data_IF_634119382031
#
_entry.id   IF_634119382031
#
_cell.length_a   1.000
_cell.length_b   1.000
_cell.length_c   1.000
_cell.angle_alpha   90.00
_cell.angle_beta   90.00
_cell.angle_gamma   90.00
#
_symmetry.space_group_name_H-M   'P 1'
#
loop_
_entity.id
_entity.type
_entity.pdbx_description
1 polymer ?
#
# COMPACT_ATOMS: atom_id res chain seq x y z
N UNK A 1 72.28 31.04 -24.74
CA UNK A 1 71.69 30.13 -25.30
C UNK A 1 70.49 29.98 -24.83
N UNK A 2 69.39 29.94 -25.41
CA UNK A 2 67.76 29.94 -25.65
C UNK A 2 67.30 28.50 -24.78
N UNK A 3 66.10 28.42 -24.27
CA UNK A 3 65.72 27.51 -24.28
C UNK A 3 65.65 25.96 -23.69
N UNK A 4 64.67 25.52 -22.85
CA UNK A 4 63.90 24.79 -22.74
C UNK A 4 63.18 24.64 -21.44
N UNK A 5 62.23 24.91 -21.75
CA UNK A 5 60.87 25.03 -20.47
C UNK A 5 60.64 23.30 -20.68
N UNK A 6 61.11 22.88 -19.07
CA UNK A 6 60.87 21.51 -18.20
C UNK A 6 59.25 21.85 -17.59
N UNK A 7 58.24 21.53 -18.39
CA UNK A 7 57.30 21.20 -18.21
C UNK A 7 56.89 20.32 -16.91
N UNK A 8 55.69 20.77 -15.64
CA UNK A 8 55.76 20.14 -14.95
C UNK A 8 55.14 18.99 -14.71
N UNK A 9 55.78 17.57 -14.22
CA UNK A 9 55.41 16.45 -13.83
C UNK A 9 55.67 15.93 -12.56
N UNK A 10 54.77 15.99 -12.22
CA UNK A 10 53.91 14.58 -11.05
C UNK A 10 52.79 15.30 -10.42
N UNK A 11 51.77 16.06 -11.27
CA UNK A 11 50.21 16.62 -10.67
C UNK A 11 49.46 14.90 -11.16
N UNK A 12 49.98 13.93 -11.18
CA UNK A 12 49.37 12.64 -11.18
C UNK A 12 49.89 11.43 -9.90
N UNK A 13 49.44 11.98 -9.00
CA UNK A 13 49.51 11.44 -7.33
C UNK A 13 47.89 11.00 -7.34
N UNK A 14 47.71 9.48 -7.79
CA UNK A 14 47.25 8.68 -7.25
C UNK A 14 45.23 9.02 -6.56
N UNK A 15 44.42 9.36 -7.62
CA UNK A 15 43.22 9.31 -6.97
C UNK A 15 42.73 7.33 -7.45
N UNK A 16 43.24 6.33 -6.26
CA UNK A 16 43.61 5.30 -5.97
C UNK A 16 44.38 5.23 -4.74
N UNK A 17 44.71 5.52 -3.94
CA UNK A 17 45.15 4.71 -2.66
C UNK A 17 43.82 4.59 -2.10
N UNK A 18 42.90 3.53 -1.68
CA UNK A 18 41.97 3.23 -0.69
C UNK A 18 42.59 3.18 0.81
N UNK A 19 41.92 4.57 1.29
CA UNK A 19 42.75 4.48 2.71
C UNK A 19 42.81 3.73 3.47
N UNK A 20 43.54 3.09 4.11
CA UNK A 20 43.43 1.70 5.02
C UNK A 20 43.54 1.80 6.24
N UNK A 21 43.55 0.69 7.26
CA UNK A 21 43.20 0.71 8.34
C UNK A 21 45.20 0.94 8.94
N UNK A 22 45.19 1.79 9.60
CA UNK A 22 44.88 2.47 11.09
C UNK A 22 44.40 4.34 10.25
N UNK A 23 44.44 4.24 9.27
CA UNK A 23 43.98 6.13 8.79
C UNK A 23 42.47 5.77 8.57
N UNK A 24 41.87 5.39 7.90
CA UNK A 24 40.23 4.76 7.95
C UNK A 24 40.23 3.87 9.31
N UNK A 25 39.31 4.64 9.94
CA UNK A 25 38.59 3.85 11.46
C UNK A 25 37.56 4.25 10.85
N UNK A 26 35.96 3.54 10.53
CA UNK A 26 35.10 3.95 10.57
C UNK A 26 34.05 3.69 11.96
N UNK A 27 34.89 3.26 12.99
CA UNK A 27 34.70 3.64 14.65
C UNK A 27 34.70 5.12 15.21
N UNK A 28 35.06 6.06 14.45
CA UNK A 28 35.48 7.02 14.72
C UNK A 28 33.93 8.00 14.58
N UNK A 29 33.31 7.22 13.20
CA UNK A 29 32.02 7.95 13.10
C UNK A 29 30.93 7.60 14.37
N UNK A 30 31.28 6.53 14.87
CA UNK A 30 30.33 5.58 15.80
C UNK A 30 30.30 5.26 17.68
N UNK A 31 31.21 6.79 17.88
CA UNK A 31 31.95 6.67 18.89
C UNK A 31 31.11 7.72 20.18
N UNK A 32 30.01 8.13 19.70
CA UNK A 32 28.69 8.83 20.37
C UNK A 32 27.63 8.72 19.86
N UNK A 33 26.32 8.79 20.32
CA UNK A 33 25.47 8.87 19.68
C UNK A 33 25.04 10.48 18.82
N UNK A 34 25.62 11.41 19.25
CA UNK A 34 25.64 12.68 18.71
C UNK A 34 26.22 12.91 17.21
N UNK A 35 27.62 11.90 17.00
CA UNK A 35 28.17 11.99 15.59
C UNK A 35 27.62 10.76 15.05
N UNK A 36 26.94 9.58 15.61
CA UNK A 36 26.10 8.62 14.83
C UNK A 36 24.63 9.63 14.21
N UNK A 37 24.24 10.03 14.99
CA UNK A 37 23.01 11.10 14.39
C UNK A 37 23.13 12.16 13.11
N UNK A 38 24.49 12.76 13.65
CA UNK A 38 24.89 13.49 12.41
C UNK A 38 25.52 13.13 10.85
N UNK A 39 25.89 11.98 11.14
CA UNK A 39 26.17 10.91 9.69
C UNK A 39 25.35 9.62 9.55
N UNK A 40 23.60 9.46 10.11
CA UNK A 40 22.63 8.76 10.00
C UNK A 40 22.58 9.00 8.38
N UNK A 41 22.15 7.77 7.48
CA UNK A 41 22.02 8.38 6.50
C UNK A 41 20.43 8.23 6.31
N UNK A 42 19.99 7.20 7.12
CA UNK A 42 18.60 7.31 6.87
C UNK A 42 17.23 7.55 8.27
N UNK A 43 16.81 8.28 7.75
CA UNK A 43 15.39 9.05 8.98
C UNK A 43 14.24 7.83 8.45
N UNK A 44 13.59 7.89 9.43
CA UNK A 44 12.16 7.55 9.39
C UNK A 44 10.73 9.06 10.20
N UNK A 45 10.07 8.95 9.99
CA UNK A 45 8.88 10.06 10.14
C UNK A 45 7.52 9.71 9.59
N UNK A 46 6.56 10.26 10.31
CA UNK A 46 5.02 10.02 10.35
C UNK A 46 4.66 10.09 8.83
N UNK A 47 5.20 11.50 8.28
CA UNK A 47 4.98 10.99 6.95
C UNK A 47 5.39 10.22 5.55
N UNK A 48 6.03 9.14 6.13
CA UNK A 48 6.35 7.68 5.39
C UNK A 48 5.68 6.30 6.07
N UNK A 49 4.22 6.90 6.97
CA UNK A 49 3.55 5.64 6.95
C UNK A 49 2.30 5.77 6.33
N UNK A 50 2.16 4.40 5.75
CA UNK A 50 0.37 4.79 5.86
C UNK A 50 0.14 3.76 6.79
N UNK A 51 -1.45 3.69 7.34
CA UNK A 51 -2.16 2.99 8.49
C UNK A 51 -2.95 2.26 8.27
N UNK A 52 -2.97 0.72 7.79
CA UNK A 52 -4.06 -0.26 7.21
C UNK A 52 -5.45 -0.01 8.25
N UNK A 53 -6.38 0.18 7.62
CA UNK A 53 -8.02 -0.07 8.47
C UNK A 53 -8.86 -1.21 7.98
N UNK A 54 -9.24 -2.29 9.25
CA UNK A 54 -9.74 -3.23 8.06
C UNK A 54 -11.32 -2.72 9.08
N UNK A 55 -12.55 -2.37 7.61
CA UNK A 55 -13.93 -2.10 7.97
C UNK A 55 -14.65 -2.90 7.52
N UNK A 56 -16.03 -3.19 8.66
CA UNK A 56 -17.09 -4.04 8.39
C UNK A 56 -18.41 -3.18 8.61
N UNK A 57 -19.43 -3.95 8.26
CA UNK A 57 -20.64 -3.58 8.47
C UNK A 57 -20.93 -3.26 9.72
N UNK A 58 -22.21 -2.53 10.36
CA UNK A 58 -22.58 -2.51 11.51
C UNK A 58 -22.67 -1.58 12.21
N UNK A 59 -22.93 -0.97 13.13
CA UNK A 59 -22.82 -0.04 14.48
C UNK A 59 -22.18 -0.62 16.04
N UNK A 60 -21.37 0.31 16.16
CA UNK A 60 -20.20 0.52 17.15
C UNK A 60 -19.45 -0.70 17.53
N UNK A 61 -19.18 -1.40 16.18
CA UNK A 61 -18.33 -2.35 16.05
C UNK A 61 -17.28 -2.02 16.20
N UNK A 62 -16.37 -2.77 17.01
CA UNK A 62 -14.70 -2.70 17.51
C UNK A 62 -14.20 -4.14 17.82
N UNK A 63 -13.97 -5.06 16.84
CA UNK A 63 -13.64 -6.24 16.86
C UNK A 63 -12.06 -6.54 17.07
N UNK A 64 -11.36 -7.01 17.78
CA UNK A 64 -10.23 -7.18 18.32
C UNK A 64 -9.98 -8.29 17.21
N UNK A 65 -8.64 -8.49 16.27
CA UNK A 65 -8.63 -9.28 15.36
C UNK A 65 -7.14 -10.26 16.28
N UNK A 66 -7.48 -11.86 16.07
CA UNK A 66 -7.11 -12.46 17.28
C UNK A 66 -5.85 -12.69 16.87
N UNK A 67 -5.14 -12.71 15.18
CA UNK A 67 -4.21 -13.16 15.27
C UNK A 67 -3.01 -11.77 14.65
N UNK A 68 -3.57 -10.61 15.28
CA UNK A 68 -3.07 -9.18 15.37
C UNK A 68 -3.47 -8.53 16.38
N UNK A 69 -2.77 -9.42 17.30
CA UNK A 69 -3.18 -8.03 19.01
C UNK A 69 -3.11 -6.91 19.11
N UNK A 70 -3.87 -6.01 19.54
CA UNK A 70 -4.06 -4.56 18.68
C UNK A 70 -4.85 -4.03 17.25
N UNK A 71 -5.37 -4.88 16.67
CA UNK A 71 -6.03 -4.30 15.45
C UNK A 71 -7.26 -4.80 15.09
N UNK A 72 -8.37 -4.15 15.00
CA UNK A 72 -9.26 -4.03 15.06
C UNK A 72 -10.31 -4.54 13.70
N UNK A 73 -11.24 -4.81 13.33
CA UNK A 73 -12.63 -4.65 12.91
C UNK A 73 -13.49 -3.47 13.60
N UNK A 74 -13.29 -2.44 12.31
CA UNK A 74 -14.20 -1.40 13.00
C UNK A 74 -15.62 -1.28 12.01
N UNK A 75 -16.64 -1.37 12.66
CA UNK A 75 -17.72 -0.01 11.67
C UNK A 75 -17.85 1.35 11.30
N UNK A 76 -18.11 1.68 10.46
CA UNK A 76 -18.11 3.18 9.82
C UNK A 76 -18.07 4.18 10.95
N UNK A 77 -19.17 3.86 11.80
CA UNK A 77 -19.31 4.81 12.83
C UNK A 77 -18.42 5.04 13.64
N UNK A 78 -17.24 4.13 13.86
CA UNK A 78 -16.19 4.28 14.61
C UNK A 78 -14.74 4.82 14.49
N UNK A 79 -15.02 4.60 12.78
CA UNK A 79 -13.51 5.38 12.01
C UNK A 79 -13.62 7.00 12.95
N UNK A 80 -14.46 7.47 12.70
CA UNK A 80 -14.03 9.10 13.26
C UNK A 80 -13.34 9.03 14.36
N UNK A 81 -13.10 8.40 15.81
CA UNK A 81 -12.07 8.28 16.40
C UNK A 81 -10.97 8.11 16.17
N UNK A 82 -10.95 6.83 15.19
CA UNK A 82 -9.83 6.29 14.98
C UNK A 82 -8.90 7.56 13.84
N UNK A 83 -9.58 7.77 13.13
CA UNK A 83 -9.00 8.70 12.31
C UNK A 83 -8.66 10.25 12.78
N UNK A 84 -9.44 10.65 13.98
CA UNK A 84 -8.62 11.81 15.05
C UNK A 84 -7.20 11.11 15.28
N UNK A 85 -7.37 10.07 15.86
CA UNK A 85 -6.01 9.76 16.49
C UNK A 85 -4.60 9.67 15.54
N UNK A 86 -5.38 9.13 14.05
CA UNK A 86 -4.45 8.72 13.38
C UNK A 86 -3.36 10.25 12.54
N UNK A 87 -4.14 11.54 12.91
CA UNK A 87 -4.10 12.59 12.77
C UNK A 87 -3.07 12.91 13.57
N UNK A 88 -3.47 13.20 14.36
CA UNK A 88 -2.82 13.26 15.63
C UNK A 88 -1.03 12.93 15.59
N UNK A 89 -1.25 11.63 15.82
CA UNK A 89 -0.14 11.14 15.07
C UNK A 89 0.90 11.31 13.71
N UNK A 90 0.57 12.49 13.29
CA UNK A 90 1.14 13.17 12.01
C UNK A 90 1.32 11.70 10.78
N UNK A 91 0.38 10.92 10.95
CA UNK A 91 0.13 9.69 9.86
C UNK A 91 -0.82 10.36 8.61
N UNK A 92 -0.21 10.40 7.16
CA UNK A 92 -0.76 11.07 6.63
C UNK A 92 -1.95 10.28 5.55
N UNK A 93 -2.00 9.11 5.48
CA UNK A 93 -2.76 8.17 4.69
C UNK A 93 -3.19 6.99 5.49
N UNK A 94 -4.50 6.55 5.22
CA UNK A 94 -5.07 4.90 5.63
C UNK A 94 -5.03 4.14 4.48
N UNK A 95 -4.97 3.20 4.65
CA UNK A 95 -5.48 2.24 3.47
C UNK A 95 -6.36 1.28 4.13
N UNK A 96 -7.83 1.15 3.56
CA UNK A 96 -8.92 0.52 3.76
C UNK A 96 -8.79 -0.76 3.03
N UNK A 97 -9.12 -1.92 3.84
CA UNK A 97 -9.62 -3.16 4.10
C UNK A 97 -10.56 -3.44 4.06
N UNK A 98 -11.76 -3.95 3.16
CA UNK A 98 -13.35 -4.09 4.01
C UNK A 98 -13.59 -5.39 3.93
N UNK A 99 -14.23 -5.52 4.69
CA UNK A 99 -15.13 -7.08 4.82
C UNK A 99 -16.61 -6.34 4.78
N UNK A 100 -16.91 -7.62 3.58
CA UNK A 100 -18.42 -7.45 3.33
C UNK A 100 -19.18 -8.59 4.24
N UNK A 101 -20.68 -8.21 4.07
CA UNK A 101 -21.56 -8.74 4.26
C UNK A 101 -21.88 -9.85 3.43
N UNK A 102 -21.80 -9.80 2.58
CA UNK A 102 -21.62 -11.24 1.77
C UNK A 102 -20.91 -11.31 1.17
N UNK A 103 -20.50 -12.85 0.94
CA UNK A 103 -19.62 -13.50 -0.34
C UNK A 103 -20.36 -13.63 -1.63
N UNK A 104 -19.35 -13.51 -2.84
CA UNK A 104 -20.44 -13.99 -3.73
C UNK A 104 -19.55 -14.46 -5.31
N UNK A 105 -19.64 -15.22 -6.44
CA UNK A 105 -18.66 -15.31 -7.15
C UNK A 105 -17.84 -14.15 -7.95
N UNK A 106 -18.60 -12.81 -7.55
CA UNK A 106 -18.02 -11.86 -8.61
C UNK A 106 -17.68 -10.76 -7.67
N UNK A 107 -17.70 -10.94 -6.07
CA UNK A 107 -17.64 -9.88 -5.70
C UNK A 107 -18.57 -8.49 -6.10
N UNK A 108 -19.70 -8.58 -6.11
CA UNK A 108 -20.82 -7.74 -6.33
C UNK A 108 -20.52 -6.50 -5.32
N UNK A 109 -20.55 -6.46 -3.82
CA UNK A 109 -20.65 -5.51 -2.77
C UNK A 109 -18.76 -4.67 -3.05
N UNK A 110 -18.48 -5.36 -3.72
CA UNK A 110 -17.26 -3.91 -3.88
C UNK A 110 -16.97 -2.93 -4.82
N UNK A 111 -18.16 -3.13 -5.66
CA UNK A 111 -18.40 -2.44 -6.67
C UNK A 111 -19.87 -1.66 -6.11
N UNK A 112 -20.32 -1.98 -5.00
CA UNK A 112 -21.74 -1.57 -4.92
C UNK A 112 -21.39 0.31 -4.44
N UNK A 113 -22.86 1.12 -4.72
CA UNK A 113 -22.40 2.76 -4.69
C UNK A 113 -22.16 2.49 -2.97
N UNK A 114 -23.33 1.76 -2.27
CA UNK A 114 -23.02 1.59 -0.44
C UNK A 114 -22.23 0.45 0.12
N UNK A 115 -21.56 0.34 -0.86
CA UNK A 115 -20.00 -1.21 -0.10
C UNK A 115 -19.14 -0.58 0.60
N UNK A 116 -18.83 -1.44 1.50
CA UNK A 116 -18.16 -1.01 3.12
C UNK A 116 -17.24 -0.01 2.92
N UNK A 117 -16.44 -0.18 1.75
CA UNK A 117 -15.35 -0.21 1.54
C UNK A 117 -15.84 1.96 0.83
N UNK A 118 -16.98 2.10 -0.11
CA UNK A 118 -17.71 3.47 -0.62
C UNK A 118 -18.10 4.29 0.85
N UNK A 119 -18.61 3.35 2.17
CA UNK A 119 -19.29 4.15 3.38
C UNK A 119 -18.05 4.58 4.10
N UNK A 120 -16.84 3.66 4.35
CA UNK A 120 -15.88 4.09 4.94
C UNK A 120 -14.78 5.05 4.36
N UNK A 121 -14.60 4.93 2.88
CA UNK A 121 -14.31 6.51 2.20
C UNK A 121 -15.02 7.83 2.68
N UNK A 122 -16.63 8.10 2.35
CA UNK A 122 -17.19 8.53 2.84
C UNK A 122 -16.78 9.25 4.18
N UNK A 123 -17.46 8.50 5.22
CA UNK A 123 -17.08 8.58 6.79
C UNK A 123 -15.56 9.20 6.78
N UNK A 124 -14.54 8.91 6.70
CA UNK A 124 -13.55 9.35 6.47
C UNK A 124 -13.38 10.61 6.11
N UNK A 125 -13.45 11.14 4.84
CA UNK A 125 -13.43 12.31 4.01
C UNK A 125 -14.81 13.49 4.63
N UNK A 126 -15.93 13.21 5.31
CA UNK A 126 -16.32 13.91 5.90
C UNK A 126 -15.43 14.47 7.45
N UNK A 127 -14.84 12.95 8.23
CA UNK A 127 -14.73 13.20 9.79
C UNK A 127 -13.09 14.22 9.17
N UNK A 128 -12.36 14.06 7.93
CA UNK A 128 -11.06 14.64 8.13
C UNK A 128 -10.71 14.86 6.63
N UNK A 129 -10.85 16.00 5.93
CA UNK A 129 -11.12 15.49 4.23
C UNK A 129 -9.08 15.80 4.10
N UNK A 130 -8.91 16.38 4.51
CA UNK A 130 -7.30 16.12 4.23
C UNK A 130 -6.83 14.90 4.20
N UNK A 131 -7.36 14.34 4.96
CA UNK A 131 -6.57 12.56 4.95
C UNK A 131 -6.92 11.74 4.00
N UNK A 132 -5.39 11.65 3.68
CA UNK A 132 -5.30 10.23 2.07
C UNK A 132 -5.98 9.46 2.38
N UNK A 133 -6.83 9.19 1.58
CA UNK A 133 -7.87 8.01 2.11
C UNK A 133 -7.37 6.62 0.29
N UNK A 134 -6.59 5.96 0.61
CA UNK A 134 -6.01 4.82 -0.09
C UNK A 134 -6.93 3.21 -0.02
N UNK A 135 -7.71 2.93 -1.22
CA UNK A 135 -8.36 1.88 -1.21
C UNK A 135 -7.72 0.45 -2.31
N UNK A 136 -8.06 -1.01 -1.40
CA UNK A 136 -7.57 -2.18 -2.11
C UNK A 136 -8.42 -1.73 -3.48
N UNK A 137 -8.17 -2.58 -4.67
CA UNK A 137 -8.36 -2.96 -5.52
C UNK A 137 -8.73 -4.16 -6.07
N UNK A 138 -9.20 -5.32 -5.28
CA UNK A 138 -8.90 -6.68 -5.64
C UNK A 138 -10.18 -7.60 -5.62
N UNK A 139 -11.06 -8.42 -5.81
CA UNK A 139 -11.60 -9.53 -5.15
C UNK A 139 -11.47 -10.72 -4.14
N UNK A 140 -10.39 -11.01 -3.52
CA UNK A 140 -10.02 -11.86 -2.79
C UNK A 140 -11.16 -11.73 -1.52
N UNK A 141 -11.01 -10.88 -0.68
CA UNK A 141 -12.24 -10.73 0.13
C UNK A 141 -13.36 -10.93 0.12
N UNK A 142 -14.48 -10.59 -1.36
CA UNK A 142 -15.47 -9.98 -1.92
C UNK A 142 -15.61 -11.68 -1.98
N UNK A 143 -15.20 -12.69 -2.95
CA UNK A 143 -15.35 -14.19 -3.65
C UNK A 143 -15.52 -14.79 -3.04
N UNK A 144 -16.36 -15.49 -2.91
CA UNK A 144 -16.86 -16.59 -2.20
C UNK A 144 -16.24 -18.11 -1.94
N UNK A 145 -14.88 -17.95 -3.10
CA UNK A 145 -13.61 -18.86 -3.21
C UNK A 145 -12.49 -18.02 -2.94
N UNK A 146 -12.73 -16.81 -2.64
CA UNK A 146 -11.44 -15.89 -1.83
C UNK A 146 -10.35 -15.88 -3.26
N UNK A 147 -10.54 -16.25 -4.27
CA UNK A 147 -9.33 -15.64 -5.10
C UNK A 147 -9.10 -14.41 -5.83
N UNK A 148 -8.42 -13.56 -6.15
CA UNK A 148 -8.50 -12.36 -6.67
C UNK A 148 -9.33 -11.76 -7.84
N UNK A 149 -10.08 -12.97 -8.75
CA UNK A 149 -10.46 -12.76 -10.14
C UNK A 149 -11.35 -13.42 -10.28
N UNK A 150 -12.36 -13.56 -11.46
CA UNK A 150 -13.16 -14.19 -11.82
C UNK A 150 -12.58 -15.62 -12.04
N UNK A 151 -13.72 -16.46 -11.47
CA UNK A 151 -13.12 -18.21 -12.10
C UNK A 151 -13.74 -18.63 -13.39
N UNK A 152 -13.10 -19.07 -14.53
CA UNK A 152 -13.07 -20.32 -15.11
C UNK A 152 -14.36 -21.30 -14.79
N UNK A 153 -15.17 -21.63 -14.49
CA UNK A 153 -16.13 -22.23 -13.71
C UNK A 153 -17.43 -22.68 -14.67
N UNK A 154 -18.27 -24.22 -14.48
CA UNK A 154 -19.51 -24.28 -15.26
C UNK A 154 -18.91 -25.22 -15.96
N UNK A 155 -18.42 -26.29 -15.90
CA UNK A 155 -18.30 -27.55 -16.33
C UNK A 155 -17.99 -26.98 -17.91
N UNK A 156 -18.41 -27.70 -18.66
CA UNK A 156 -18.79 -27.69 -19.85
C UNK A 156 -19.28 -26.51 -20.97
N UNK A 157 -20.21 -25.62 -19.89
CA UNK A 157 -20.29 -24.27 -20.06
C UNK A 157 -19.84 -23.08 -19.98
N UNK A 158 -18.28 -23.65 -19.22
CA UNK A 158 -17.37 -21.90 -18.70
C UNK A 158 -17.15 -21.42 -19.27
N UNK A 159 -16.32 -20.24 -18.92
CA UNK A 159 -16.26 -19.01 -20.48
C UNK A 159 -15.30 -19.59 -21.53
N UNK A 160 -14.27 -20.06 -21.06
CA UNK A 160 -13.32 -20.59 -21.59
C UNK A 160 -12.41 -21.93 -21.17
N UNK A 161 -12.97 -22.86 -22.11
CA UNK A 161 -12.75 -24.08 -22.62
C UNK A 161 -11.60 -24.50 -22.79
N UNK A 162 -10.58 -23.58 -22.82
CA UNK A 162 -9.00 -23.57 -23.48
C UNK A 162 -7.94 -24.32 -22.23
N UNK A 163 -8.74 -23.07 -21.06
CA UNK A 163 -8.76 -23.11 -19.61
C UNK A 163 -8.77 -23.85 -19.02
N UNK A 164 -8.31 -24.33 -17.51
CA UNK A 164 -8.69 -25.23 -16.78
C UNK A 164 -9.68 -24.67 -16.10
N UNK A 165 -10.83 -26.18 -15.30
CA UNK A 165 -11.52 -25.39 -14.34
C UNK A 165 -11.33 -24.59 -13.09
N UNK A 166 -11.82 -23.55 -12.71
CA UNK A 166 -10.88 -22.90 -11.69
C UNK A 166 -9.58 -21.75 -11.91
N UNK A 167 -9.29 -21.79 -12.92
CA UNK A 167 -8.45 -20.60 -13.61
C UNK A 167 -9.21 -19.37 -13.12
N UNK A 168 -7.94 -18.87 -12.74
CA UNK A 168 -8.39 -17.08 -12.47
C UNK A 168 -8.42 -16.17 -14.11
N UNK A 169 -9.78 -15.61 -14.85
CA UNK A 169 -9.84 -15.48 -16.08
C UNK A 169 -9.42 -14.07 -16.36
N UNK A 170 -8.09 -13.59 -16.84
CA UNK A 170 -7.04 -12.03 -16.59
C UNK A 170 -8.54 -10.84 -17.16
N UNK A 171 -9.06 -11.22 -18.75
CA UNK A 171 -9.74 -9.73 -19.18
C UNK A 171 -11.15 -10.06 -18.57
N UNK A 172 -11.60 -11.06 -18.04
CA UNK A 172 -13.02 -10.98 -17.48
C UNK A 172 -13.08 -9.82 -15.62
N UNK A 173 -12.24 -10.73 -15.54
CA UNK A 173 -11.54 -9.97 -13.74
C UNK A 173 -10.94 -8.51 -14.05
N UNK A 174 -10.06 -7.74 -15.11
CA UNK A 174 -10.09 -6.39 -15.29
C UNK A 174 -11.56 -6.03 -15.67
N UNK A 175 -12.75 -6.14 -15.83
CA UNK A 175 -14.12 -5.62 -16.56
C UNK A 175 -14.69 -5.48 -15.01
N UNK A 176 -14.28 -6.34 -14.11
CA UNK A 176 -15.08 -5.95 -12.62
C UNK A 176 -13.96 -5.33 -11.85
N UNK A 177 -12.58 -4.99 -11.60
CA UNK A 177 -11.66 -4.38 -11.31
C UNK A 177 -12.23 -2.83 -11.42
N UNK A 178 -12.19 -2.34 -12.85
CA UNK A 178 -12.90 -1.49 -13.13
C UNK A 178 -13.74 -0.60 -12.41
N UNK A 179 -14.70 -1.43 -12.65
CA UNK A 179 -15.86 -1.10 -11.85
C UNK A 179 -15.54 -0.92 -10.33
N UNK A 180 -15.14 -1.61 -9.43
CA UNK A 180 -14.27 -1.35 -8.37
C UNK A 180 -13.86 -0.27 -8.14
N UNK A 181 -12.53 0.52 -9.15
CA UNK A 181 -11.65 1.42 -9.03
C UNK A 181 -12.78 2.48 -9.53
N UNK A 182 -13.43 2.56 -9.92
CA UNK A 182 -14.51 4.00 -10.72
C UNK A 182 -15.94 4.15 -9.11
N UNK A 183 -16.01 2.82 -8.40
CA UNK A 183 -16.99 3.26 -7.23
C UNK A 183 -16.16 3.67 -6.15
N UNK A 184 -14.81 3.15 -6.20
CA UNK A 184 -14.10 4.12 -4.65
C UNK A 184 -13.92 5.38 -4.99
N UNK A 185 -13.31 5.87 -6.66
CA UNK A 185 -13.02 6.94 -6.34
C UNK A 185 -14.35 7.65 -6.74
N UNK A 186 -15.33 7.21 -6.99
CA UNK A 186 -16.92 7.82 -6.77
C UNK A 186 -16.80 8.41 -5.46
N UNK A 187 -16.36 7.92 -4.44
CA UNK A 187 -17.11 7.71 -2.89
C UNK A 187 -15.61 9.10 -2.66
N UNK A 188 -14.76 9.10 -3.08
CA UNK A 188 -13.49 10.00 -2.51
C UNK A 188 -12.66 9.38 -2.07
N UNK A 189 -11.61 8.36 -2.65
CA UNK A 189 -10.73 7.69 -2.32
C UNK A 189 -9.84 8.50 -3.27
N UNK A 190 -8.15 8.71 -3.02
CA UNK A 190 -7.51 9.88 -3.55
C UNK A 190 -6.57 8.51 -4.52
N UNK A 191 -6.61 7.70 -3.99
CA UNK A 191 -5.41 6.71 -3.99
C UNK A 191 -6.32 5.11 -4.62
N UNK A 192 -6.05 4.56 -5.80
CA UNK A 192 -7.00 3.08 -6.16
C UNK A 192 -5.73 2.50 -6.03
N UNK A 193 -5.17 1.30 -5.22
CA UNK A 193 -4.46 0.43 -5.38
C UNK A 193 -4.59 -0.84 -5.65
N UNK A 194 -4.20 -0.98 -6.95
CA UNK A 194 -4.51 -2.51 -7.13
C UNK A 194 -3.70 -3.70 -6.90
N UNK A 195 -4.18 -4.79 -6.67
CA UNK A 195 -3.50 -5.77 -5.39
C UNK A 195 -3.88 -7.07 -6.22
N UNK A 196 -4.74 -6.98 -7.20
CA UNK A 196 -5.15 -8.77 -7.49
C UNK A 196 -4.53 -8.98 -8.53
N UNK A 197 -2.92 -8.67 -8.87
CA UNK A 197 -2.01 -9.49 -9.63
C UNK A 197 -2.65 -9.71 -10.90
N UNK A 198 -3.43 -8.92 -11.42
CA UNK A 198 -3.73 -8.84 -13.39
C UNK A 198 -3.36 -8.43 -14.58
N UNK A 199 -3.17 -9.23 -15.06
CA UNK A 199 -2.28 -8.66 -16.21
C UNK A 199 -3.01 -7.78 -16.79
N UNK A 200 -1.95 -6.52 -16.94
CA UNK A 200 -2.88 -5.00 -17.42
C UNK A 200 -3.98 -4.33 -16.93
N UNK A 201 -3.39 -4.90 -15.46
CA UNK A 201 -4.14 -3.57 -14.60
C UNK A 201 -4.52 -2.22 -14.46
N UNK A 202 -3.11 -1.86 -14.58
CA UNK A 202 -2.68 -0.29 -14.50
C UNK A 202 -2.77 0.34 -15.64
#
# INVERSE_FOLDING_TARGET
MNFQTQTTKNQKQKIGQTAHFPNIRPRRLRISPQIRAMVRETNLAPNNLIYPLFVTHGRGVKTEISSMPGVYNLSPDMLAEEIHSVAELRIPAVLLFGIPAEKDPIGLENFADNGIIQQATRVIKETLPEMVVITDVCLCEYTDHGHCGILNVGGQNRPNLHLPEGYVLNDETLEILAKVAISHAKAGADIVAPSGMIDGMV
#
